data_IF_972530335963
#
_entry.id   IF_972530335963
#
_cell.length_a   1.000
_cell.length_b   1.000
_cell.length_c   1.000
_cell.angle_alpha   90.00
_cell.angle_beta   90.00
_cell.angle_gamma   90.00
#
_symmetry.space_group_name_H-M   'P 1'
#
loop_
_entity.id
_entity.type
_entity.pdbx_description
1 polymer ?
#
# COMPACT_ATOMS: atom_id res chain seq x y z
N UNK A 1 7.21 -3.63 -11.21
CA UNK A 1 5.55 -3.85 -10.54
C UNK A 1 5.46 -2.85 -9.75
N UNK A 2 4.58 -1.76 -9.09
CA UNK A 2 4.42 -1.14 -8.19
C UNK A 2 4.64 -2.19 -7.17
N UNK A 3 3.81 -2.96 -6.50
CA UNK A 3 3.94 -3.97 -5.52
C UNK A 3 5.16 -4.71 -4.92
N UNK A 4 6.26 -4.94 -6.22
CA UNK A 4 7.28 -5.03 -5.79
C UNK A 4 8.01 -3.98 -5.14
N UNK A 5 7.66 -2.57 -5.46
CA UNK A 5 8.38 -1.69 -4.38
C UNK A 5 8.22 -1.33 -3.41
N UNK A 6 6.81 -1.87 -3.20
CA UNK A 6 6.43 -2.01 -1.59
C UNK A 6 6.61 -2.90 -1.03
N UNK A 7 6.82 -4.22 -1.44
CA UNK A 7 7.37 -5.10 -0.51
C UNK A 7 8.89 -4.81 -0.07
N UNK A 8 9.27 -4.17 -0.85
CA UNK A 8 10.64 -4.02 -0.74
C UNK A 8 11.32 -3.26 0.44
N UNK A 9 10.26 -1.71 0.15
CA UNK A 9 10.32 -0.90 1.42
C UNK A 9 9.95 -1.72 2.88
N UNK A 10 8.92 -2.32 2.60
CA UNK A 10 7.78 -2.71 4.14
C UNK A 10 9.30 -3.57 4.31
N UNK A 11 9.98 -4.46 3.93
CA UNK A 11 10.78 -5.89 4.00
C UNK A 11 11.69 -5.12 4.49
N UNK A 12 12.71 -4.00 4.25
CA UNK A 12 13.69 -3.06 4.25
C UNK A 12 13.03 -2.59 5.70
N UNK A 13 12.67 -1.51 6.24
CA UNK A 13 11.44 -1.34 7.71
C UNK A 13 11.58 -2.44 8.12
N UNK A 14 11.01 -3.87 7.57
CA UNK A 14 11.11 -4.22 9.03
C UNK A 14 12.05 -4.92 9.45
N UNK A 15 13.08 -5.24 8.77
CA UNK A 15 14.41 -5.25 9.40
C UNK A 15 14.97 -4.60 10.69
N UNK A 16 14.45 -3.22 10.19
CA UNK A 16 15.29 -2.29 11.55
C UNK A 16 14.29 -1.89 12.29
N UNK A 17 13.49 -2.79 12.41
CA UNK A 17 12.82 -2.35 13.91
C UNK A 17 12.38 -3.79 14.70
N UNK A 18 12.29 -3.52 16.01
CA UNK A 18 12.16 -4.16 17.26
C UNK A 18 10.85 -4.59 17.59
N UNK A 19 10.61 -6.11 18.23
CA UNK A 19 9.71 -6.46 18.72
C UNK A 19 7.67 -5.68 18.65
N UNK A 20 7.43 -5.06 18.82
CA UNK A 20 6.39 -4.67 19.15
C UNK A 20 6.49 -3.39 18.10
N UNK A 21 7.52 -2.64 18.01
CA UNK A 21 7.10 -1.76 16.80
C UNK A 21 7.19 -2.38 15.39
N UNK A 22 7.65 -3.43 14.83
CA UNK A 22 7.74 -3.99 13.73
C UNK A 22 6.14 -4.85 13.63
N UNK A 23 5.62 -5.56 15.32
CA UNK A 23 4.13 -5.75 15.08
C UNK A 23 3.48 -4.50 15.00
N UNK A 24 3.55 -3.27 15.27
CA UNK A 24 2.43 -2.32 15.24
C UNK A 24 2.80 -1.90 13.50
N UNK A 25 3.88 -1.88 12.78
CA UNK A 25 4.13 -2.00 11.58
C UNK A 25 3.15 -2.76 11.01
N UNK A 26 3.26 -4.12 10.87
CA UNK A 26 2.63 -5.42 9.93
C UNK A 26 0.74 -4.90 10.24
N UNK A 27 0.52 -4.21 11.18
CA UNK A 27 -0.94 -4.07 11.63
C UNK A 27 -0.85 -2.61 10.88
N UNK A 28 -0.72 -1.92 11.07
CA UNK A 28 -0.83 -0.46 10.28
C UNK A 28 -0.70 -1.02 8.72
N UNK A 29 -0.34 -1.95 7.91
CA UNK A 29 0.15 -2.47 6.59
C UNK A 29 -1.19 -3.01 6.15
N UNK A 30 -1.63 -4.53 7.05
CA UNK A 30 -2.64 -4.88 6.56
C UNK A 30 -3.83 -4.28 6.73
N UNK A 31 -4.08 -2.67 8.02
CA UNK A 31 -4.77 -2.14 7.83
C UNK A 31 -5.02 -1.19 6.08
N UNK A 32 -3.93 -0.64 6.10
CA UNK A 32 -3.58 -0.29 4.88
C UNK A 32 -4.01 -1.13 3.60
N UNK A 33 -3.74 -2.34 3.72
CA UNK A 33 -4.51 -3.33 2.13
C UNK A 33 -5.82 -3.47 2.76
N UNK A 34 -7.11 -3.37 3.67
CA UNK A 34 -8.31 -3.30 3.56
C UNK A 34 -8.58 -1.97 3.41
N UNK A 35 -7.97 -0.60 3.85
CA UNK A 35 -8.45 0.20 3.12
C UNK A 35 -8.21 0.55 1.61
N UNK A 36 -7.30 0.11 0.95
CA UNK A 36 -7.06 0.65 -0.61
C UNK A 36 -7.71 -0.18 -1.10
N UNK A 37 -8.45 -1.95 -0.44
CA UNK A 37 -8.95 -2.85 -1.34
C UNK A 37 -10.43 -2.31 -1.48
N UNK A 38 -10.93 -1.36 0.39
CA UNK A 38 -12.32 -0.30 0.00
C UNK A 38 -12.24 0.40 -1.03
N UNK A 39 -11.37 1.16 -0.61
CA UNK A 39 -11.43 2.58 -1.49
C UNK A 39 -11.35 2.14 -3.44
N UNK A 40 -10.37 1.26 -3.30
CA UNK A 40 -10.27 0.95 -5.49
C UNK A 40 -11.74 0.19 -5.81
N UNK A 41 -12.10 -0.82 -4.76
CA UNK A 41 -13.71 -1.12 -5.37
C UNK A 41 -15.02 -0.25 -5.46
N UNK A 42 -14.83 0.96 -4.13
CA UNK A 42 -15.52 1.90 -4.00
C UNK A 42 -15.61 3.21 -5.37
N UNK A 43 -14.20 3.30 -6.05
CA UNK A 43 -14.26 4.05 -7.32
C UNK A 43 -14.47 3.37 -8.63
N UNK A 44 -13.87 2.03 -8.53
CA UNK A 44 -14.73 0.96 -9.70
C UNK A 44 -16.03 0.91 -10.20
N UNK A 45 -16.71 0.65 -8.83
CA UNK A 45 -18.54 0.28 -8.82
C UNK A 45 -18.78 1.62 -9.53
N UNK A 46 -18.60 2.96 -10.00
CA UNK A 46 -18.57 3.88 -10.50
C UNK A 46 -18.65 4.16 -11.58
N UNK A 47 -17.77 3.00 -12.33
CA UNK A 47 -18.17 2.61 -14.00
C UNK A 47 -18.32 1.62 -13.96
N UNK A 48 -19.48 0.44 -12.68
CA UNK A 48 -20.58 -0.33 -13.39
C UNK A 48 -21.02 -0.33 -13.71
N UNK A 49 -21.15 -1.94 -14.74
CA UNK A 49 -21.64 -2.19 -16.09
C UNK A 49 -20.81 -1.71 -17.42
N UNK A 50 -19.82 -0.87 -17.04
CA UNK A 50 -19.11 -0.59 -18.37
C UNK A 50 -17.82 -1.75 -18.25
N UNK A 51 -17.16 -1.39 -19.63
CA UNK A 51 -15.37 -1.74 -20.03
C UNK A 51 -14.58 -1.53 -19.16
N UNK A 52 -14.98 -0.15 -18.47
CA UNK A 52 -14.07 0.73 -17.97
C UNK A 52 -13.58 0.28 -16.25
N UNK A 53 -14.48 0.05 -15.89
CA UNK A 53 -14.29 -0.75 -14.46
C UNK A 53 -12.77 -1.42 -14.14
N UNK A 54 -12.51 -2.72 -14.84
CA UNK A 54 -11.61 -3.14 -14.58
C UNK A 54 -10.24 -2.35 -14.54
N UNK A 55 -9.86 -1.27 -15.88
CA UNK A 55 -8.68 -0.51 -15.79
C UNK A 55 -9.06 0.42 -14.62
N UNK A 56 -9.80 1.31 -14.11
CA UNK A 56 -10.00 1.73 -12.86
C UNK A 56 -9.50 1.33 -11.92
N UNK A 57 -10.41 0.19 -11.36
CA UNK A 57 -9.85 -0.88 -10.45
C UNK A 57 -7.98 -0.76 -10.04
N UNK A 58 -7.71 -1.29 -11.42
CA UNK A 58 -6.05 -1.49 -11.62
C UNK A 58 -5.64 -0.29 -11.40
N UNK A 59 -5.88 0.73 -11.97
CA UNK A 59 -5.34 2.13 -12.09
C UNK A 59 -5.10 2.39 -10.32
N UNK A 60 -6.35 2.30 -9.60
CA UNK A 60 -6.55 2.73 -8.42
C UNK A 60 -5.22 2.30 -7.33
N UNK A 61 -5.61 0.70 -7.87
CA UNK A 61 -4.19 0.04 -7.05
C UNK A 61 -3.05 0.60 -7.21
N UNK A 62 -2.59 0.78 -8.48
CA UNK A 62 -1.49 1.09 -8.82
C UNK A 62 -0.55 2.65 -7.93
N UNK A 63 -2.14 3.52 -8.30
CA UNK A 63 -1.78 5.26 -8.10
C UNK A 63 -1.36 4.34 -6.01
N UNK A 64 -1.88 3.74 -5.28
CA UNK A 64 -2.20 3.61 -3.98
C UNK A 64 -1.13 3.16 -4.08
N UNK A 65 -0.55 1.97 -4.52
CA UNK A 65 0.46 1.06 -4.09
C UNK A 65 1.74 1.89 -3.94
N UNK A 66 2.02 3.01 -5.05
CA UNK A 66 3.05 3.44 -4.94
C UNK A 66 3.18 4.96 -3.97
N UNK A 67 2.02 5.37 -3.62
CA UNK A 67 2.19 6.43 -2.51
C UNK A 67 2.37 5.94 -1.38
N UNK A 68 1.68 4.81 -1.25
CA UNK A 68 2.31 3.84 0.15
C UNK A 68 3.63 3.20 0.18
N UNK A 69 4.38 3.39 -1.13
CA UNK A 69 5.82 2.97 -1.02
C UNK A 69 6.64 4.44 -0.45
N UNK A 70 6.15 5.60 -1.04
CA UNK A 70 6.44 6.83 -0.54
C UNK A 70 5.91 7.56 0.70
N UNK A 71 5.18 6.96 1.05
CA UNK A 71 4.75 7.33 2.75
C UNK A 71 5.79 6.47 3.67
N UNK A 72 6.08 5.15 3.31
CA UNK A 72 6.76 4.52 4.21
C UNK A 72 7.89 4.68 4.14
N UNK A 73 8.73 4.98 3.24
CA UNK A 73 10.39 5.70 3.06
C UNK A 73 10.18 6.75 3.49
N UNK A 74 9.24 7.76 3.33
CA UNK A 74 9.13 9.18 4.06
C UNK A 74 9.04 9.05 6.15
N UNK A 75 8.29 7.82 6.04
CA UNK A 75 7.81 7.99 7.71
C UNK A 75 9.18 7.24 8.08
N UNK A 76 9.65 6.12 7.57
CA UNK A 76 10.62 5.39 8.57
C UNK A 76 11.71 5.77 8.05
N UNK A 77 12.37 7.05 7.14
CA UNK A 77 13.85 7.21 6.70
C UNK A 77 14.89 7.36 7.84
N UNK A 78 14.26 8.13 9.18
CA UNK A 78 15.38 8.22 10.24
C UNK A 78 15.97 6.60 10.42
N UNK A 79 15.13 5.49 10.23
CA UNK A 79 15.17 3.88 10.79
C UNK A 79 16.17 3.44 9.22
N UNK A 80 16.18 4.09 8.38
CA UNK A 80 16.90 3.52 6.98
C UNK A 80 18.08 3.61 7.16
N UNK A 81 18.67 4.81 7.55
CA UNK A 81 19.75 5.65 7.61
C UNK A 81 20.78 4.57 9.05
#
# INVERSE_FOLDING_TARGET
>A
MADSGLDAAYKEIRTRLDGEDATRLNLAQRLWIQYRDANCTAERELYAGGTAAPVVYLACLEVMTRARTRELLATYAVRLK
#
